data_IF_057143847527
#
_entry.id   IF_057143847527
#
_cell.length_a   1.000
_cell.length_b   1.000
_cell.length_c   1.000
_cell.angle_alpha   90.00
_cell.angle_beta   90.00
_cell.angle_gamma   90.00
#
_symmetry.space_group_name_H-M   'P 1'
#
loop_
_entity.id
_entity.type
_entity.pdbx_description
1 polymer ?
#
# COMPACT_ATOMS: atom_id res chain seq x y z
N UNK A 1 8.03 1.24 20.77
CA UNK A 1 8.30 0.29 21.85
C UNK A 1 9.43 -0.47 21.28
N UNK A 2 10.56 -0.58 22.14
CA UNK A 2 11.56 -1.53 21.52
C UNK A 2 11.23 -2.96 22.04
N UNK A 3 11.20 -3.80 20.35
CA UNK A 3 11.13 -5.35 20.97
C UNK A 3 12.25 -5.57 22.15
N UNK A 4 11.70 -5.93 23.49
CA UNK A 4 12.69 -6.55 24.59
C UNK A 4 13.38 -7.91 23.53
N UNK A 5 13.26 -8.53 23.12
CA UNK A 5 13.86 -9.56 22.48
C UNK A 5 14.96 -9.49 21.74
N UNK A 6 14.29 -8.18 20.61
CA UNK A 6 15.38 -7.73 19.58
C UNK A 6 16.30 -7.27 20.92
N UNK A 7 16.06 -6.25 21.68
CA UNK A 7 17.10 -5.60 22.20
C UNK A 7 18.39 -6.36 23.09
N UNK A 8 17.86 -7.79 23.59
CA UNK A 8 18.46 -8.71 24.47
C UNK A 8 19.64 -9.30 23.25
N UNK A 9 18.98 -10.03 21.96
CA UNK A 9 19.81 -10.33 20.70
C UNK A 9 20.80 -9.88 20.53
N UNK A 10 20.73 -7.94 21.12
CA UNK A 10 21.79 -7.35 20.69
C UNK A 10 23.13 -7.42 21.49
N UNK A 11 22.79 -8.17 22.78
CA UNK A 11 23.93 -7.97 23.56
C UNK A 11 24.77 -8.67 23.21
N UNK A 12 25.56 -8.59 23.83
CA UNK A 12 27.18 -10.06 23.70
C UNK A 12 26.83 -11.38 23.82
N UNK A 13 25.87 -11.51 25.28
CA UNK A 13 25.75 -12.85 25.92
C UNK A 13 24.27 -13.14 25.03
N UNK A 14 23.06 -12.39 24.42
CA UNK A 14 22.00 -12.52 23.83
C UNK A 14 22.66 -12.95 22.45
N UNK A 15 23.95 -12.75 21.52
CA UNK A 15 24.36 -13.28 20.30
C UNK A 15 25.12 -14.66 20.80
N UNK A 16 25.84 -14.99 22.02
CA UNK A 16 26.41 -16.14 22.34
C UNK A 16 25.23 -17.07 22.47
N UNK A 17 23.84 -16.36 23.34
CA UNK A 17 22.89 -17.80 23.33
C UNK A 17 22.18 -17.78 21.92
N UNK A 18 21.90 -16.58 21.16
CA UNK A 18 21.03 -17.05 19.99
C UNK A 18 22.09 -18.23 18.89
N UNK A 19 23.31 -18.13 18.97
CA UNK A 19 24.54 -18.97 17.89
C UNK A 19 24.48 -20.33 18.49
N UNK A 20 24.36 -20.66 19.79
CA UNK A 20 24.71 -21.82 20.57
C UNK A 20 23.07 -22.59 20.61
N UNK A 21 22.22 -22.02 21.01
CA UNK A 21 20.47 -22.23 21.22
C UNK A 21 19.76 -22.30 20.16
N UNK A 22 20.46 -21.83 18.42
CA UNK A 22 19.71 -21.67 17.58
C UNK A 22 18.32 -20.81 17.33
N UNK A 23 18.38 -20.02 18.30
CA UNK A 23 17.31 -19.30 19.13
C UNK A 23 17.12 -17.78 17.19
N UNK A 24 16.15 -17.26 17.39
CA UNK A 24 15.45 -16.54 15.97
C UNK A 24 16.37 -15.40 16.88
N UNK A 25 17.13 -14.56 15.29
CA UNK A 25 18.06 -13.52 15.40
C UNK A 25 17.45 -12.71 14.08
N UNK A 26 16.53 -12.16 14.87
CA UNK A 26 15.65 -10.92 13.77
C UNK A 26 16.69 -9.79 13.29
N UNK A 27 16.24 -9.67 11.97
CA UNK A 27 17.29 -8.25 11.09
C UNK A 27 16.90 -7.15 11.85
N UNK A 28 17.01 -6.04 12.56
CA UNK A 28 16.89 -4.86 12.79
C UNK A 28 16.22 -4.29 11.77
N UNK A 29 14.92 -3.63 11.24
CA UNK A 29 14.23 -3.12 9.82
C UNK A 29 15.14 -2.09 10.36
N UNK A 30 15.05 -1.27 8.73
CA UNK A 30 14.95 0.43 8.79
C UNK A 30 13.76 0.88 8.68
N UNK A 31 14.15 1.95 9.88
CA UNK A 31 12.93 2.66 9.89
C UNK A 31 12.93 4.21 8.92
N UNK A 32 12.00 4.49 8.35
CA UNK A 32 11.69 5.71 7.96
C UNK A 32 12.14 6.82 8.79
N UNK A 33 13.11 7.83 8.74
CA UNK A 33 12.91 9.03 9.43
C UNK A 33 12.62 10.44 8.58
N UNK A 34 12.16 10.82 8.79
CA UNK A 34 11.41 12.76 8.06
C UNK A 34 13.11 13.25 7.61
N UNK A 35 13.25 13.71 6.53
CA UNK A 35 14.24 14.71 6.27
C UNK A 35 15.56 12.87 5.91
N UNK A 36 15.48 11.78 5.83
CA UNK A 36 16.15 10.86 5.34
C UNK A 36 15.80 10.78 3.83
N UNK A 37 17.03 10.38 2.82
CA UNK A 37 16.84 10.07 1.54
C UNK A 37 16.08 9.01 1.28
N UNK A 38 15.36 8.76 0.33
CA UNK A 38 14.27 7.69 0.28
C UNK A 38 14.96 6.44 0.15
N UNK A 39 15.92 6.04 -0.23
CA UNK A 39 17.13 5.13 -0.49
C UNK A 39 18.66 5.67 -0.37
N UNK A 40 18.92 5.00 0.64
CA UNK A 40 20.66 4.73 1.27
C UNK A 40 21.33 3.87 0.85
N UNK A 41 21.72 4.10 -0.29
CA UNK A 41 22.42 3.80 -1.27
C UNK A 41 21.66 3.43 -2.80
N UNK A 42 22.70 2.82 -3.55
CA UNK A 42 22.27 2.19 -5.05
C UNK A 42 21.32 1.66 -5.49
N UNK A 43 20.52 1.48 -6.20
CA UNK A 43 19.55 0.69 -7.17
C UNK A 43 20.23 0.05 -8.52
N UNK A 44 20.26 -1.22 -8.40
CA UNK A 44 20.37 -1.38 -9.89
C UNK A 44 18.94 -1.62 -10.61
N UNK A 45 19.33 -1.61 -11.73
CA UNK A 45 17.83 -1.68 -13.02
C UNK A 45 18.48 -2.78 -13.67
N UNK A 46 17.28 -3.52 -14.20
CA UNK A 46 17.55 -4.51 -15.08
C UNK A 46 15.94 -4.90 -15.56
N UNK A 47 16.22 -5.89 -16.37
CA UNK A 47 14.94 -6.12 -17.50
C UNK A 47 14.63 -5.10 -18.98
N UNK A 48 13.37 -6.01 -19.52
CA UNK A 48 13.11 -5.66 -20.77
C UNK A 48 11.90 -5.16 -20.79
N UNK A 49 11.42 -4.05 -21.54
CA UNK A 49 10.00 -3.74 -21.47
C UNK A 49 9.46 -2.44 -21.89
N UNK A 50 8.29 -2.29 -21.39
CA UNK A 50 7.89 -1.12 -21.88
C UNK A 50 8.43 0.71 -20.89
N UNK A 51 8.83 -0.27 -19.49
CA UNK A 51 9.54 1.10 -18.50
C UNK A 51 11.29 1.26 -18.75
N UNK A 52 11.53 0.24 -18.87
CA UNK A 52 13.32 0.32 -19.15
C UNK A 52 13.62 1.57 -19.49
N UNK A 53 13.28 2.10 -20.44
CA UNK A 53 13.50 3.96 -20.59
C UNK A 53 13.35 4.73 -19.72
N UNK A 54 12.12 4.66 -19.40
CA UNK A 54 11.73 5.51 -17.90
C UNK A 54 12.13 5.50 -16.98
N UNK A 55 12.49 4.09 -16.66
CA UNK A 55 12.62 3.76 -15.06
C UNK A 55 13.99 4.56 -14.51
N UNK A 56 15.38 4.73 -15.23
CA UNK A 56 15.97 5.40 -14.48
C UNK A 56 15.60 6.97 -14.34
N UNK A 57 14.67 7.47 -15.45
CA UNK A 57 14.49 8.88 -15.20
C UNK A 57 13.50 9.35 -13.88
N UNK A 58 12.71 8.17 -13.66
CA UNK A 58 11.84 8.07 -12.67
C UNK A 58 12.34 8.04 -11.12
N UNK A 59 13.68 7.12 -11.62
CA UNK A 59 14.41 7.21 -10.14
C UNK A 59 15.61 8.37 -9.51
N UNK A 60 15.73 8.96 -10.54
CA UNK A 60 16.38 10.39 -10.91
C UNK A 60 15.45 11.24 -10.43
N UNK A 61 14.39 11.44 -10.48
CA UNK A 61 13.18 12.12 -10.43
C UNK A 61 12.80 12.19 -8.77
N UNK A 62 13.02 10.88 -8.26
CA UNK A 62 13.29 10.74 -6.94
C UNK A 62 14.05 10.81 -5.77
N UNK A 63 15.28 11.25 -6.72
CA UNK A 63 16.50 10.99 -5.97
C UNK A 63 16.87 10.10 -5.53
N UNK A 64 16.88 9.12 -6.29
CA UNK A 64 17.60 7.66 -5.81
C UNK A 64 18.56 6.91 -7.14
N UNK A 65 19.88 7.16 -6.34
CA UNK A 65 20.85 6.93 -6.85
C UNK A 65 20.97 5.48 -8.02
N UNK A 66 21.01 5.45 -9.26
CA UNK A 66 20.63 3.70 -9.68
C UNK A 66 21.88 4.02 -10.86
N UNK A 67 21.87 2.21 -11.95
CA UNK A 67 22.99 1.99 -12.49
C UNK A 67 21.67 0.52 -13.18
N UNK A 68 22.30 0.62 -14.43
CA UNK A 68 21.57 -0.49 -15.41
C UNK A 68 23.15 -1.54 -15.49
N UNK A 69 24.45 -0.92 -14.95
CA UNK A 69 25.36 -1.74 -15.02
C UNK A 69 26.04 -2.64 -13.96
N UNK A 70 25.54 -3.88 -13.50
CA UNK A 70 26.02 -4.81 -12.64
C UNK A 70 27.41 -4.39 -12.59
N UNK A 71 27.80 -3.70 -11.18
CA UNK A 71 29.58 -4.02 -11.40
C UNK A 71 29.18 -5.15 -9.90
N UNK A 72 31.05 -5.85 -10.49
CA UNK A 72 31.28 -6.81 -9.33
C UNK A 72 31.75 -6.70 -8.53
N UNK A 73 32.05 -5.52 -7.48
CA UNK A 73 32.62 -5.40 -6.42
C UNK A 73 31.22 -4.56 -5.98
N UNK A 74 30.17 -3.70 -6.56
CA UNK A 74 28.96 -2.83 -5.65
C UNK A 74 28.04 -3.83 -5.09
N UNK A 75 27.53 -3.19 -4.01
CA UNK A 75 26.56 -3.68 -3.14
C UNK A 75 25.39 -2.40 -3.31
N UNK A 76 24.33 -3.51 -3.33
CA UNK A 76 22.79 -2.97 -3.75
C UNK A 76 22.14 -2.68 -2.27
N UNK A 77 21.36 -1.41 -2.48
CA UNK A 77 20.17 -1.53 -1.79
C UNK A 77 19.21 -1.76 -2.18
N UNK A 78 18.51 -1.81 -3.08
CA UNK A 78 17.37 -2.11 -3.77
C UNK A 78 17.77 -2.83 -5.78
N UNK A 79 16.85 -3.53 -6.29
CA UNK A 79 16.45 -4.23 -7.55
C UNK A 79 15.48 -3.66 -7.92
N UNK A 80 15.43 -3.04 -9.19
CA UNK A 80 13.84 -2.60 -10.30
C UNK A 80 14.55 -3.85 -11.62
N UNK A 81 13.67 -4.58 -11.64
CA UNK A 81 12.95 -5.34 -12.62
C UNK A 81 12.13 -5.67 -13.60
N UNK A 82 12.38 -4.73 -14.60
CA UNK A 82 11.41 -4.58 -15.92
C UNK A 82 11.16 -5.77 -16.42
N UNK A 83 10.02 -6.62 -15.86
CA UNK A 83 8.93 -7.99 -16.95
C UNK A 83 8.07 -7.77 -17.12
N UNK A 84 7.53 -6.10 -18.05
CA UNK A 84 6.83 -6.01 -19.15
C UNK A 84 6.59 -6.70 -19.96
N UNK A 85 7.79 -6.77 -20.82
CA UNK A 85 8.64 -7.61 -21.72
C UNK A 85 8.72 -8.81 -21.72
N UNK A 86 7.97 -9.74 -20.82
CA UNK A 86 8.05 -10.96 -20.97
C UNK A 86 6.51 -11.52 -21.45
N UNK A 87 7.29 -12.15 -22.72
CA UNK A 87 5.58 -12.76 -23.29
C UNK A 87 5.71 -14.01 -23.56
N UNK A 88 6.84 -14.93 -22.93
CA UNK A 88 6.85 -16.17 -23.02
C UNK A 88 6.75 -16.61 -21.82
N UNK A 89 7.28 -17.85 -21.79
CA UNK A 89 7.14 -18.79 -20.36
C UNK A 89 8.69 -19.07 -20.88
N UNK A 90 9.77 -19.09 -21.67
CA UNK A 90 11.05 -19.13 -21.96
C UNK A 90 11.45 -17.43 -21.14
N UNK A 91 10.75 -16.62 -21.80
CA UNK A 91 11.59 -15.40 -21.64
C UNK A 91 11.41 -15.53 -20.05
N UNK A 92 11.36 -16.29 -19.21
CA UNK A 92 11.32 -15.95 -17.27
C UNK A 92 12.25 -16.52 -17.10
N UNK A 93 13.54 -16.56 -18.45
CA UNK A 93 14.77 -17.14 -17.55
C UNK A 93 15.48 -15.86 -17.65
N UNK A 94 15.05 -14.60 -18.07
CA UNK A 94 15.12 -13.23 -17.57
C UNK A 94 15.38 -12.64 -16.25
N UNK A 95 15.11 -13.73 -15.28
CA UNK A 95 14.42 -13.29 -13.91
C UNK A 95 15.96 -13.81 -13.09
N UNK A 96 15.88 -15.08 -13.67
CA UNK A 96 17.22 -16.01 -13.31
C UNK A 96 18.49 -15.34 -13.58
N UNK A 97 18.93 -14.72 -15.02
CA UNK A 97 20.07 -14.38 -15.18
C UNK A 97 20.11 -12.85 -14.47
N UNK A 98 19.29 -11.92 -14.03
CA UNK A 98 19.14 -11.25 -13.40
C UNK A 98 19.57 -11.30 -11.86
N UNK A 99 18.66 -12.01 -11.48
CA UNK A 99 19.16 -12.35 -9.78
C UNK A 99 19.61 -12.91 -9.83
N UNK A 100 20.14 -13.96 -10.17
CA UNK A 100 21.24 -15.12 -9.68
C UNK A 100 22.82 -14.02 -9.15
N UNK A 101 23.15 -13.81 -10.14
CA UNK A 101 24.48 -13.02 -9.88
C UNK A 101 24.68 -11.84 -8.80
N UNK A 102 23.59 -10.90 -8.59
CA UNK A 102 22.96 -9.90 -7.82
C UNK A 102 22.83 -9.89 -6.09
N UNK A 103 22.20 -11.31 -6.10
CA UNK A 103 21.38 -11.36 -4.70
C UNK A 103 22.57 -11.78 -3.62
N UNK A 104 24.05 -12.02 -3.46
CA UNK A 104 24.71 -12.18 -2.37
C UNK A 104 25.38 -10.85 -2.33
N UNK A 105 24.79 -9.54 -3.10
CA UNK A 105 25.55 -8.37 -2.96
C UNK A 105 24.38 -7.23 -2.62
N UNK A 106 22.87 -7.81 -1.85
CA UNK A 106 22.25 -6.80 -1.04
C UNK A 106 22.68 -6.75 -0.26
N UNK A 107 22.58 -5.42 -0.05
CA UNK A 107 22.72 -4.61 1.65
C UNK A 107 21.92 -5.47 2.57
N UNK A 108 21.92 -4.78 3.74
CA UNK A 108 20.30 -5.17 4.66
C UNK A 108 19.22 -4.02 4.39
N UNK A 109 18.27 -4.92 4.80
CA UNK A 109 16.82 -4.57 4.37
C UNK A 109 17.04 -3.80 3.12
N UNK A 110 16.98 -4.89 1.94
CA UNK A 110 17.56 -4.27 0.69
C UNK A 110 15.96 -4.69 0.36
N UNK A 111 15.52 -3.46 -0.95
CA UNK A 111 14.06 -3.64 -1.65
C UNK A 111 14.19 -4.14 -3.07
N UNK A 112 13.25 -4.65 -3.19
CA UNK A 112 13.12 -5.72 -4.34
C UNK A 112 12.05 -5.23 -5.13
N UNK A 113 11.71 -4.94 -6.30
CA UNK A 113 10.55 -4.54 -6.88
C UNK A 113 10.75 -5.47 -8.01
N UNK A 114 9.78 -5.97 -8.72
CA UNK A 114 9.65 -6.33 -9.98
C UNK A 114 8.11 -6.02 -10.58
N UNK A 115 8.42 -5.09 -12.11
CA UNK A 115 7.58 -4.40 -12.78
C UNK A 115 6.99 -5.36 -13.83
N UNK A 116 5.30 -5.47 -13.92
CA UNK A 116 4.72 -6.31 -14.63
C UNK A 116 4.17 -6.30 -15.65
N UNK A 117 2.88 -6.63 -16.35
CA UNK A 117 1.72 -6.36 -17.07
C UNK A 117 0.66 -6.76 -16.34
N UNK A 118 0.04 -6.69 -16.06
CA UNK A 118 -1.63 -7.00 -15.69
C UNK A 118 -1.79 -8.32 -16.53
N UNK A 119 -1.97 -9.56 -15.85
CA UNK A 119 -2.62 -10.60 -16.66
C UNK A 119 -3.51 -10.90 -17.25
N UNK A 120 -4.76 -9.99 -16.91
CA UNK A 120 -5.75 -10.07 -17.59
C UNK A 120 -5.67 -8.90 -18.52
N UNK A 121 -5.27 -8.33 -18.76
CA UNK A 121 -4.79 -6.93 -19.51
C UNK A 121 -3.96 -8.19 -20.98
N UNK A 122 -3.64 -9.30 -21.15
CA UNK A 122 -2.84 -9.88 -22.04
C UNK A 122 -3.42 -11.27 -22.22
N UNK A 123 -3.01 -12.30 -23.31
CA UNK A 123 -3.94 -13.08 -23.49
C UNK A 123 -2.93 -14.79 -23.57
N UNK A 124 -3.16 -15.49 -24.04
CA UNK A 124 -2.08 -16.93 -24.42
C UNK A 124 -1.04 -16.91 -23.09
N UNK A 125 0.30 -17.01 -24.11
CA UNK A 125 1.68 -17.44 -23.23
C UNK A 125 1.48 -16.37 -22.23
N UNK A 126 1.84 -15.14 -22.90
CA UNK A 126 1.83 -13.67 -22.34
C UNK A 126 1.65 -13.96 -20.91
N UNK A 127 -0.03 -14.01 -20.72
CA UNK A 127 -0.64 -14.25 -19.37
C UNK A 127 -0.54 -15.22 -18.43
N UNK A 128 -0.18 -16.55 -18.64
CA UNK A 128 0.93 -17.50 -18.07
C UNK A 128 1.75 -16.84 -17.78
N UNK A 129 2.93 -16.30 -18.56
CA UNK A 129 4.17 -15.60 -17.85
C UNK A 129 4.58 -14.69 -16.82
N UNK A 130 3.19 -13.43 -17.45
CA UNK A 130 3.05 -12.69 -16.26
C UNK A 130 2.21 -13.24 -15.06
N UNK A 131 1.36 -14.30 -14.91
CA UNK A 131 1.02 -14.62 -13.75
C UNK A 131 2.09 -15.24 -12.85
N UNK A 132 2.96 -16.34 -13.60
CA UNK A 132 3.87 -16.59 -13.35
C UNK A 132 4.87 -15.77 -12.17
N UNK A 133 5.01 -14.72 -12.60
CA UNK A 133 6.07 -13.46 -11.51
C UNK A 133 5.50 -13.08 -10.12
N UNK A 134 3.77 -13.34 -9.62
CA UNK A 134 3.44 -14.00 -8.34
C UNK A 134 3.90 -14.60 -7.88
N UNK A 135 4.39 -15.64 -8.34
CA UNK A 135 5.26 -17.12 -7.74
C UNK A 135 6.54 -17.03 -7.36
N UNK A 136 7.34 -16.55 -8.32
CA UNK A 136 8.69 -15.90 -7.94
C UNK A 136 8.67 -14.70 -7.04
N UNK A 137 8.28 -13.67 -7.55
CA UNK A 137 8.03 -12.45 -6.30
C UNK A 137 7.89 -13.34 -4.78
N UNK A 138 6.96 -14.23 -4.28
CA UNK A 138 6.61 -14.50 -3.16
C UNK A 138 8.15 -15.65 -3.17
N UNK A 139 8.76 -16.37 -3.84
CA UNK A 139 9.43 -17.57 -3.47
C UNK A 139 10.77 -16.44 -3.19
N UNK A 140 11.32 -15.32 -4.08
CA UNK A 140 12.29 -14.87 -3.83
C UNK A 140 12.20 -14.15 -2.31
N UNK A 141 11.10 -13.54 -2.58
CA UNK A 141 10.59 -12.82 -0.95
C UNK A 141 11.10 -13.46 0.78
N UNK A 142 11.22 -14.92 0.09
CA UNK A 142 11.44 -15.82 1.28
C UNK A 142 13.07 -16.15 1.15
N UNK A 143 13.60 -15.93 0.59
CA UNK A 143 14.97 -16.31 0.59
C UNK A 143 15.80 -14.78 -0.03
N UNK A 144 15.17 -13.85 0.29
CA UNK A 144 16.07 -12.64 0.58
C UNK A 144 16.68 -12.47 1.92
N UNK A 145 16.39 -12.09 2.86
CA UNK A 145 16.16 -12.35 4.16
C UNK A 145 16.74 -10.86 4.83
N UNK A 146 17.71 -10.97 5.77
CA UNK A 146 18.43 -9.85 6.15
C UNK A 146 17.05 -8.22 6.10
N UNK A 147 16.20 -8.44 6.26
CA UNK A 147 15.11 -7.63 6.68
C UNK A 147 14.51 -7.21 4.94
N UNK A 148 14.91 -7.60 3.98
CA UNK A 148 14.53 -7.51 2.54
C UNK A 148 13.40 -7.53 2.27
N UNK A 149 12.66 -6.78 1.35
CA UNK A 149 11.68 -7.20 0.99
C UNK A 149 11.18 -7.24 -0.76
N UNK A 150 10.32 -7.91 -1.14
CA UNK A 150 10.06 -7.87 -2.45
C UNK A 150 8.48 -8.19 -3.25
N UNK A 151 8.41 -7.07 -4.01
CA UNK A 151 7.14 -6.64 -4.33
C UNK A 151 6.73 -6.89 -5.87
N UNK A 152 6.12 -7.54 -6.09
CA UNK A 152 5.30 -7.21 -7.62
C UNK A 152 4.26 -6.17 -8.27
N UNK A 153 4.86 -5.21 -8.77
CA UNK A 153 3.86 -4.20 -9.15
C UNK A 153 3.08 -4.70 -10.95
N UNK A 154 1.83 -4.78 -10.63
CA UNK A 154 1.32 -4.45 -12.46
C UNK A 154 1.01 -3.10 -13.05
N UNK A 155 1.73 -2.88 -13.61
CA UNK A 155 1.44 -1.59 -14.43
C UNK A 155 0.63 -1.86 -15.63
N UNK A 156 0.01 -0.80 -15.63
CA UNK A 156 -1.31 -1.16 -17.25
C UNK A 156 -0.68 -0.31 -18.19
N UNK A 157 -1.49 -1.00 -19.07
CA UNK A 157 -0.75 0.23 -20.15
C UNK A 157 -1.36 1.14 -20.29
N UNK A 158 0.12 2.29 -20.52
CA UNK A 158 -0.35 4.08 -20.48
C UNK A 158 -0.65 4.39 -18.69
N UNK A 159 0.07 3.43 -18.10
CA UNK A 159 0.00 3.89 -16.55
C UNK A 159 1.89 4.20 -16.38
N UNK A 160 2.91 4.38 -17.37
CA UNK A 160 4.24 4.29 -16.74
C UNK A 160 4.37 5.51 -16.15
N UNK A 161 4.01 6.54 -16.27
CA UNK A 161 4.11 7.32 -15.71
C UNK A 161 3.46 8.02 -14.24
N UNK A 162 2.89 7.57 -13.74
CA UNK A 162 2.12 6.67 -12.69
C UNK A 162 2.80 5.78 -11.40
N UNK A 163 3.98 5.23 -12.19
CA UNK A 163 5.20 4.57 -11.35
C UNK A 163 5.83 5.32 -9.82
N UNK A 164 5.87 6.42 -9.88
CA UNK A 164 6.98 7.26 -9.34
C UNK A 164 6.58 6.90 -7.69
N UNK A 165 5.02 7.11 -7.44
CA UNK A 165 4.61 7.13 -5.92
C UNK A 165 4.78 5.33 -5.46
N UNK A 166 4.19 4.97 -6.28
CA UNK A 166 4.86 3.21 -5.79
C UNK A 166 6.21 2.82 -5.36
N UNK A 167 6.68 3.66 -6.67
CA UNK A 167 8.59 3.23 -6.74
C UNK A 167 8.97 3.88 -5.31
N UNK A 168 8.97 5.06 -5.17
CA UNK A 168 9.00 5.96 -3.79
C UNK A 168 8.75 5.36 -2.18
N UNK A 169 7.43 4.95 -2.68
CA UNK A 169 7.00 3.78 -1.22
C UNK A 169 7.91 2.53 -1.33
N UNK A 170 7.61 1.87 -2.24
CA UNK A 170 8.35 0.34 -2.27
C UNK A 170 10.07 -0.06 -2.09
N UNK A 171 10.65 1.40 -2.41
CA UNK A 171 12.19 1.06 -2.52
C UNK A 171 12.57 1.74 -1.03
N UNK A 172 11.73 2.67 0.14
CA UNK A 172 12.01 3.31 0.63
C UNK A 172 11.98 2.18 1.80
N UNK A 173 12.46 2.84 3.39
CA UNK A 173 11.77 2.12 4.44
C UNK A 173 10.45 2.17 4.92
N UNK A 174 9.82 3.04 4.05
CA UNK A 174 8.14 3.17 4.81
C UNK A 174 7.55 1.70 4.29
N UNK A 175 7.43 1.18 3.79
CA UNK A 175 7.59 -0.23 2.96
C UNK A 175 8.04 -1.60 3.83
N UNK A 176 9.09 -0.94 5.08
CA UNK A 176 9.75 -2.00 5.50
C UNK A 176 8.77 -3.47 6.16
N UNK A 177 7.28 -3.23 6.19
CA UNK A 177 6.66 -4.40 6.49
C UNK A 177 5.37 -5.17 5.96
N UNK A 178 5.77 -4.60 4.19
CA UNK A 178 5.15 -4.76 3.06
C UNK A 178 6.35 -5.81 2.00
N UNK A 179 5.83 -7.30 2.09
CA UNK A 179 6.63 -8.35 1.45
C UNK A 179 5.81 -9.31 0.60
N UNK A 180 5.82 -9.61 -0.46
CA UNK A 180 5.40 -10.77 -1.16
C UNK A 180 4.01 -10.06 -1.48
N UNK A 181 3.73 -9.08 -2.17
CA UNK A 181 2.64 -8.52 -2.16
C UNK A 181 2.38 -7.95 -3.80
N UNK A 182 1.32 -8.00 -4.28
CA UNK A 182 0.75 -7.42 -5.66
C UNK A 182 0.21 -6.22 -5.51
N UNK A 183 1.04 -5.22 -6.28
CA UNK A 183 0.52 -3.94 -6.60
C UNK A 183 0.00 -3.83 -7.92
N UNK A 184 -1.20 -2.97 -7.71
CA UNK A 184 -1.56 -2.49 -9.53
C UNK A 184 -1.67 -0.95 -9.96
N UNK A 185 -0.91 -0.95 -10.76
CA UNK A 185 -1.46 0.58 -11.27
C UNK A 185 -2.00 0.52 -12.53
N UNK A 186 -3.08 0.92 -12.45
CA UNK A 186 -4.27 1.50 -13.82
C UNK A 186 -3.77 2.25 -14.39
N UNK A 187 -4.48 2.57 -15.69
CA UNK A 187 -4.21 3.88 -16.49
C UNK A 187 -5.19 4.83 -16.15
N UNK A 188 -6.36 5.12 -15.39
CA UNK A 188 -7.28 6.18 -15.16
C UNK A 188 -6.73 6.65 -13.63
N UNK A 189 -7.15 7.80 -13.39
CA UNK A 189 -7.29 8.54 -12.02
C UNK A 189 -5.69 8.12 -11.36
N UNK A 190 -4.37 8.07 -12.15
CA UNK A 190 -3.08 7.95 -11.56
C UNK A 190 -2.84 9.48 -11.43
N UNK A 191 -2.00 9.75 -10.48
CA UNK A 191 -0.93 10.98 -10.28
C UNK A 191 0.19 11.12 -11.25
N UNK A 192 0.68 11.66 -11.65
CA UNK A 192 1.70 11.90 -12.51
C UNK A 192 3.01 12.32 -11.62
N UNK A 193 3.98 11.62 -11.53
CA UNK A 193 5.21 12.35 -10.91
C UNK A 193 5.50 13.74 -10.78
N UNK A 194 5.43 14.50 -11.71
CA UNK A 194 5.53 15.86 -11.70
C UNK A 194 4.68 16.94 -11.04
N UNK A 195 3.64 16.18 -10.52
CA UNK A 195 2.26 16.76 -9.44
C UNK A 195 2.99 16.73 -8.41
N UNK A 196 3.75 15.99 -7.60
CA UNK A 196 4.24 15.79 -6.30
C UNK A 196 5.60 16.69 -6.20
N UNK A 197 5.26 17.95 -5.61
CA UNK A 197 6.67 19.30 -5.71
C UNK A 197 7.48 18.56 -4.40
N UNK A 198 7.21 17.76 -3.54
CA UNK A 198 8.21 17.18 -2.41
C UNK A 198 8.01 15.67 -2.44
N UNK A 199 8.60 14.90 -2.28
CA UNK A 199 8.41 13.33 -2.20
C UNK A 199 8.64 12.53 -1.03
N UNK A 200 9.27 13.88 0.41
CA UNK A 200 9.41 13.52 2.05
C UNK A 200 7.77 14.16 2.36
N UNK A 201 7.19 15.44 1.37
CA UNK A 201 5.69 15.64 1.92
C UNK A 201 4.94 15.30 1.05
N UNK A 202 4.69 14.22 0.24
CA UNK A 202 3.94 14.44 -0.69
C UNK A 202 2.31 14.48 -0.80
N UNK A 203 1.96 14.64 0.71
CA UNK A 203 0.40 15.11 0.79
C UNK A 203 0.01 16.45 1.24
N UNK A 204 1.45 17.53 0.73
CA UNK A 204 1.16 18.81 1.31
C UNK A 204 0.22 19.23 0.31
N UNK A 205 -0.82 20.30 1.18
CA UNK A 205 -2.09 20.88 1.11
C UNK A 205 -3.17 19.77 0.79
N UNK A 206 -3.12 18.22 1.26
CA UNK A 206 -4.19 17.62 0.93
C UNK A 206 -4.74 17.15 2.28
N UNK A 207 -6.19 17.36 2.41
CA UNK A 207 -6.66 17.17 3.72
C UNK A 207 -7.49 15.79 3.83
N UNK A 208 -7.31 15.38 4.95
CA UNK A 208 -7.48 13.65 5.07
C UNK A 208 -8.11 13.48 6.49
N UNK A 209 -9.31 12.67 6.40
CA UNK A 209 -10.12 12.41 7.14
C UNK A 209 -9.26 10.76 7.65
N UNK A 210 -9.81 10.56 9.02
CA UNK A 210 -9.58 9.42 9.55
C UNK A 210 -10.37 8.83 10.72
N UNK A 211 -11.05 7.90 10.38
CA UNK A 211 -12.16 7.54 10.86
C UNK A 211 -11.10 6.50 12.47
N UNK A 212 -11.98 6.63 13.73
CA UNK A 212 -11.24 5.86 14.49
C UNK A 212 -9.90 6.45 14.68
N UNK A 213 -10.01 7.56 14.72
CA UNK A 213 -8.14 8.52 15.22
C UNK A 213 -7.41 8.62 16.24
N UNK A 214 -8.38 8.35 17.68
CA UNK A 214 -7.85 8.85 18.99
C UNK A 214 -7.43 7.83 19.10
N UNK A 215 -6.30 6.92 18.86
CA UNK A 215 -5.56 5.48 19.62
C UNK A 215 -5.14 4.53 18.64
N UNK A 216 -4.05 3.45 18.67
CA UNK A 216 -3.75 2.71 18.12
C UNK A 216 -3.57 2.44 16.81
N UNK A 217 -4.27 2.07 16.11
CA UNK A 217 -3.45 1.98 14.47
C UNK A 217 -4.05 3.49 13.64
N UNK A 218 -5.15 3.65 14.33
CA UNK A 218 -5.91 5.30 13.66
C UNK A 218 -5.12 6.33 14.08
N UNK A 219 -4.39 6.24 15.09
CA UNK A 219 -3.39 7.56 15.48
C UNK A 219 -2.51 7.27 14.94
N UNK A 220 -1.71 6.42 14.58
CA UNK A 220 -0.46 6.25 14.22
C UNK A 220 -0.86 6.40 12.80
N UNK A 221 -1.73 5.92 11.82
CA UNK A 221 -2.70 6.20 10.59
C UNK A 221 -2.40 8.04 10.38
N UNK A 222 -3.12 8.75 11.31
CA UNK A 222 -3.31 10.08 11.61
C UNK A 222 -1.70 11.12 11.64
N UNK A 223 -0.73 9.87 12.65
CA UNK A 223 0.56 10.71 12.61
C UNK A 223 1.30 10.73 11.36
N UNK A 224 1.36 9.49 10.24
CA UNK A 224 1.87 9.38 9.16
C UNK A 224 1.61 10.20 8.27
N UNK A 225 0.13 10.56 8.38
CA UNK A 225 -0.53 11.24 7.15
C UNK A 225 -0.30 13.09 7.37
N UNK A 226 0.10 13.50 8.64
CA UNK A 226 0.15 14.66 9.11
C UNK A 226 1.85 14.65 8.50
N UNK A 227 3.04 13.86 9.29
CA UNK A 227 4.25 13.69 8.88
C UNK A 227 4.08 14.23 7.24
N UNK A 228 3.87 13.33 6.39
CA UNK A 228 3.97 13.04 5.04
C UNK A 228 3.17 14.94 4.17
N UNK A 229 2.62 15.59 4.84
CA UNK A 229 2.26 16.75 4.95
C UNK A 229 0.63 16.82 4.84
N UNK A 230 -0.52 16.13 5.02
CA UNK A 230 -1.67 16.19 5.28
C UNK A 230 -2.10 17.25 6.71
N UNK A 231 -3.13 18.13 6.16
CA UNK A 231 -4.20 18.34 6.98
C UNK A 231 -4.89 17.25 7.86
N UNK A 232 -4.69 16.94 8.87
CA UNK A 232 -5.51 15.54 9.12
C UNK A 232 -6.84 16.13 10.10
N UNK A 233 -7.88 15.15 9.94
CA UNK A 233 -9.47 15.61 10.42
C UNK A 233 -9.78 14.31 11.21
N UNK A 234 -9.47 14.12 12.48
CA UNK A 234 -9.79 12.71 13.07
C UNK A 234 -11.14 12.88 13.45
N UNK A 235 -11.85 11.48 13.51
CA UNK A 235 -13.22 11.44 13.97
C UNK A 235 -12.74 9.83 14.60
N UNK A 236 -13.67 10.12 15.83
CA UNK A 236 -13.89 9.10 16.91
C UNK A 236 -15.36 9.97 17.78
N UNK A 237 -15.55 8.60 18.56
CA UNK A 237 -17.06 8.22 19.08
C UNK A 237 -16.32 9.17 20.75
N UNK A 238 -17.84 9.84 20.87
CA UNK A 238 -17.77 10.54 22.18
C UNK A 238 -17.07 10.26 23.30
N UNK A 239 -17.14 8.89 23.84
CA UNK A 239 -16.20 8.65 24.29
C UNK A 239 -14.69 8.64 24.62
N UNK A 240 -14.00 8.87 23.53
CA UNK A 240 -13.02 9.00 23.35
C UNK A 240 -12.56 10.35 22.88
N UNK A 241 -13.40 11.83 23.34
CA UNK A 241 -12.83 13.03 22.49
C UNK A 241 -11.62 13.45 22.87
N UNK A 242 -11.44 13.27 24.53
CA UNK A 242 -9.83 13.97 25.26
C UNK A 242 -8.83 13.41 24.28
N UNK A 243 -8.81 12.63 24.08
CA UNK A 243 -7.51 11.97 23.38
C UNK A 243 -7.60 11.79 21.63
N UNK A 244 -8.59 11.89 20.72
CA UNK A 244 -9.10 12.54 20.14
C UNK A 244 -8.75 14.26 19.93
N UNK A 245 -9.28 14.72 20.96
CA UNK A 245 -8.69 16.57 20.89
C UNK A 245 -7.10 16.56 21.18
N UNK A 246 -6.58 15.89 21.90
CA UNK A 246 -5.59 15.95 22.57
C UNK A 246 -4.32 15.40 21.20
N UNK A 247 -4.88 14.24 20.78
CA UNK A 247 -4.02 14.22 19.11
C UNK A 247 -3.76 15.28 18.36
N UNK A 248 -5.05 15.65 17.77
CA UNK A 248 -5.27 16.56 16.85
C UNK A 248 -4.55 18.06 16.77
N UNK A 249 -4.52 18.38 18.55
CA UNK A 249 -3.79 19.29 18.85
C UNK A 249 -1.99 19.58 18.87
N UNK A 250 -1.60 18.11 18.82
CA UNK A 250 -0.26 17.85 18.58
C UNK A 250 0.02 17.74 16.94
N UNK A 251 -1.27 17.33 16.69
CA UNK A 251 -0.75 17.58 14.87
C UNK A 251 -1.13 18.33 14.01
N UNK A 252 -1.51 19.78 14.89
CA UNK A 252 -2.43 21.03 14.20
C UNK A 252 -3.12 20.48 13.11
N UNK A 253 -4.03 19.27 13.82
CA UNK A 253 -5.59 19.03 12.95
C UNK A 253 -6.46 19.58 13.46
N UNK A 254 -7.77 18.71 13.03
CA UNK A 254 -8.68 19.28 13.36
C UNK A 254 -9.57 17.37 14.06
N UNK A 255 -10.88 17.99 14.89
CA UNK A 255 -11.47 16.64 15.23
C UNK A 255 -13.21 17.22 15.14
N UNK A 256 -13.75 15.37 14.90
CA UNK A 256 -15.16 16.13 14.55
C UNK A 256 -15.80 14.67 16.04
N UNK A 257 -16.11 14.80 16.80
CA UNK A 257 -16.31 13.99 17.93
C UNK A 257 -17.69 13.64 17.29
N UNK A 258 -18.35 11.72 17.07
CA UNK A 258 -19.46 11.22 16.40
C UNK A 258 -19.47 9.96 16.44
N UNK A 259 -20.56 9.33 16.94
CA UNK A 259 -20.68 8.02 16.18
C UNK A 259 -20.92 8.20 14.95
N UNK A 260 -20.05 7.41 14.05
CA UNK A 260 -20.34 6.57 12.67
C UNK A 260 -21.34 5.87 12.23
N UNK A 261 -21.78 5.46 13.32
CA UNK A 261 -23.08 4.77 12.87
C UNK A 261 -24.77 5.18 13.02
N UNK A 262 -24.26 6.62 13.77
CA UNK A 262 -25.55 7.44 13.13
C UNK A 262 -25.73 7.75 11.76
N UNK A 263 -27.30 7.76 12.21
CA UNK A 263 -28.07 8.17 10.45
C UNK A 263 -27.49 9.41 9.51
N UNK A 264 -27.12 9.77 11.05
CA UNK A 264 -27.15 11.75 10.48
C UNK A 264 -25.07 12.20 10.32
N UNK A 265 -25.08 10.66 10.61
CA UNK A 265 -22.99 11.16 10.65
C UNK A 265 -22.64 11.53 9.14
N UNK A 266 -22.64 10.74 7.89
CA UNK A 266 -22.23 10.97 7.08
C UNK A 266 -22.65 12.51 6.52
N UNK A 267 -23.63 13.16 6.97
CA UNK A 267 -23.90 14.52 6.86
C UNK A 267 -23.15 15.28 7.55
N UNK A 268 -23.35 15.18 8.41
CA UNK A 268 -22.42 15.87 9.37
C UNK A 268 -20.82 16.20 9.62
N UNK A 269 -19.92 14.61 9.23
CA UNK A 269 -18.89 14.59 8.45
C UNK A 269 -18.69 15.36 7.19
N UNK A 270 -19.93 15.48 6.40
CA UNK A 270 -19.32 16.24 4.91
C UNK A 270 -19.69 17.73 5.24
N UNK A 271 -20.57 18.33 5.85
CA UNK A 271 -20.72 19.19 6.40
C UNK A 271 -19.51 20.08 6.71
N UNK A 272 -18.99 19.46 7.80
CA UNK A 272 -17.60 20.26 8.95
C UNK A 272 -16.34 19.90 7.94
N UNK A 273 -16.76 19.03 7.02
CA UNK A 273 -15.70 18.90 6.01
C UNK A 273 -15.46 19.82 4.67
N UNK A 274 -16.53 20.56 4.85
CA UNK A 274 -17.02 21.12 3.74
C UNK A 274 -16.50 22.94 4.29
N UNK A 275 -17.23 23.02 5.33
CA UNK A 275 -17.05 24.46 5.96
C UNK A 275 -16.36 24.96 6.38
N UNK A 276 -15.16 23.83 6.99
CA UNK A 276 -13.63 24.12 7.77
C UNK A 276 -12.62 23.84 6.61
N UNK A 277 -12.70 22.92 5.64
CA UNK A 277 -11.64 22.96 4.67
C UNK A 277 -11.62 22.63 3.48
N UNK A 278 -13.10 23.39 3.13
CA UNK A 278 -13.20 23.26 1.77
C UNK A 278 -13.51 21.83 0.75
N UNK A 279 -13.61 20.62 1.58
CA UNK A 279 -13.57 19.33 1.26
C UNK A 279 -12.35 18.38 1.69
N UNK A 280 -12.48 17.54 1.57
CA UNK A 280 -11.54 16.29 2.19
C UNK A 280 -10.57 15.74 0.56
N UNK A 281 -9.72 15.41 0.46
CA UNK A 281 -8.46 14.76 -0.38
C UNK A 281 -8.59 12.81 -0.38
N UNK A 282 -8.81 12.43 1.03
CA UNK A 282 -8.20 11.41 1.54
C UNK A 282 -9.19 11.14 2.52
N UNK A 283 -9.94 9.58 2.19
CA UNK A 283 -10.63 9.29 3.70
C UNK A 283 -10.13 7.34 4.08
N UNK A 284 -9.69 8.02 5.21
CA UNK A 284 -9.52 6.47 5.58
C UNK A 284 -10.55 5.58 6.62
N UNK A 285 -11.19 4.72 6.57
CA UNK A 285 -12.01 4.16 7.15
C UNK A 285 -11.38 3.16 7.96
N UNK A 286 -10.74 3.81 9.43
CA UNK A 286 -10.30 2.87 10.27
C UNK A 286 -10.90 2.78 11.31
N UNK A 287 -11.86 3.08 11.77
CA UNK A 287 -12.69 3.09 12.69
C UNK A 287 -13.29 1.05 12.72
N UNK A 288 -13.31 0.21 13.67
CA UNK A 288 -13.46 -0.44 13.55
C UNK A 288 -13.98 -1.32 15.03
N UNK A 289 -14.70 -2.38 15.31
CA UNK A 289 -14.95 -2.97 16.53
C UNK A 289 -14.73 -4.46 16.64
N UNK A 290 -14.28 -5.24 17.03
CA UNK A 290 -14.31 -7.04 17.40
C UNK A 290 -15.28 -7.47 18.33
N UNK A 291 -15.66 -8.89 18.26
CA UNK A 291 -17.18 -9.04 19.33
C UNK A 291 -16.92 -10.72 19.10
N UNK A 292 -15.47 -11.20 19.44
CA UNK A 292 -15.26 -12.73 19.47
C UNK A 292 -15.91 -13.66 20.21
N UNK A 293 -16.24 -14.49 19.20
CA UNK A 293 -17.15 -15.66 19.50
C UNK A 293 -17.90 -16.24 18.08
N UNK A 294 -17.03 -17.92 18.47
CA UNK A 294 -17.34 -18.80 17.70
C UNK A 294 -19.21 -18.14 17.18
N UNK A 295 -19.37 -18.56 15.77
CA UNK A 295 -20.15 -18.10 15.05
C UNK A 295 -21.69 -19.10 15.65
N UNK A 296 -21.65 -20.13 15.85
CA UNK A 296 -23.08 -20.77 17.11
C UNK A 296 -22.90 -20.69 18.21
N UNK A 297 -22.35 -19.50 18.87
CA UNK A 297 -22.96 -18.98 19.85
C UNK A 297 -22.71 -17.34 20.08
N UNK A 298 -22.86 -16.80 18.48
CA UNK A 298 -22.87 -15.54 18.38
C UNK A 298 -24.27 -14.87 18.95
N UNK A 299 -24.61 -14.30 19.51
CA UNK A 299 -25.31 -13.10 19.92
C UNK A 299 -25.80 -12.24 18.75
N UNK A 300 -27.28 -11.87 18.34
CA UNK A 300 -27.38 -11.10 16.99
C UNK A 300 -26.88 -9.42 17.48
N UNK A 301 -27.20 -9.29 18.33
CA UNK A 301 -26.52 -7.58 19.15
C UNK A 301 -25.19 -7.51 18.68
N UNK A 302 -24.23 -8.67 18.72
CA UNK A 302 -22.89 -8.67 18.82
C UNK A 302 -22.32 -9.05 17.28
N UNK A 303 -23.17 -9.69 16.46
CA UNK A 303 -22.92 -9.57 14.86
C UNK A 303 -23.36 -8.16 14.13
N UNK A 304 -24.67 -7.51 14.80
CA UNK A 304 -25.37 -6.57 13.73
C UNK A 304 -24.43 -5.22 14.04
N UNK A 305 -23.78 -5.22 15.69
CA UNK A 305 -22.46 -4.16 15.98
C UNK A 305 -21.72 -4.42 15.04
N UNK A 306 -20.77 -5.02 14.67
CA UNK A 306 -19.67 -5.15 13.74
C UNK A 306 -19.68 -5.29 12.76
N UNK A 307 -21.28 -5.59 11.84
CA UNK A 307 -21.53 -5.02 10.59
C UNK A 307 -21.94 -3.58 10.24
N UNK A 308 -22.35 -3.24 11.66
CA UNK A 308 -22.53 -1.60 11.67
C UNK A 308 -21.76 -0.60 11.53
N UNK A 309 -20.54 -1.11 12.50
CA UNK A 309 -19.52 -0.10 12.18
C UNK A 309 -18.41 -1.06 11.26
N UNK A 310 -18.21 -1.96 10.65
CA UNK A 310 -17.11 -2.46 10.19
C UNK A 310 -17.32 -2.27 8.68
N UNK A 311 -18.44 -2.43 8.37
CA UNK A 311 -18.76 -2.26 7.02
C UNK A 311 -20.15 -1.35 6.49
N UNK A 312 -21.70 -1.49 7.02
CA UNK A 312 -22.20 -0.52 7.36
C UNK A 312 -21.96 1.21 7.32
N UNK A 313 -21.43 1.48 8.37
CA UNK A 313 -21.25 2.92 8.18
C UNK A 313 -19.90 3.51 7.48
N UNK A 314 -19.08 2.51 6.83
CA UNK A 314 -18.28 2.79 5.24
C UNK A 314 -19.01 2.91 4.03
N UNK A 315 -20.38 2.14 4.09
CA UNK A 315 -20.96 2.04 2.83
C UNK A 315 -22.05 3.54 2.98
N UNK A 316 -22.36 3.77 3.86
CA UNK A 316 -23.57 5.08 4.36
C UNK A 316 -22.42 6.25 3.76
N UNK A 317 -21.05 5.92 4.16
CA UNK A 317 -20.19 7.61 3.55
C UNK A 317 -20.14 7.98 2.29
N UNK A 318 -19.88 9.53 2.42
CA UNK A 318 -21.46 10.14 1.69
C UNK A 318 -20.42 10.60 0.15
N UNK A 319 -20.95 9.78 -0.94
CA UNK A 319 -20.32 10.22 -2.45
C UNK A 319 -21.22 11.44 -2.55
N UNK A 320 -21.78 12.34 -1.49
CA UNK A 320 -22.08 13.47 -1.10
C UNK A 320 -20.79 14.55 -0.44
N UNK A 321 -20.08 13.50 0.03
CA UNK A 321 -18.88 14.41 0.71
C UNK A 321 -18.32 14.87 -1.01
N UNK A 322 -18.37 15.82 -1.13
CA UNK A 322 -17.85 16.66 -2.75
C UNK A 322 -16.14 16.68 -2.17
N UNK A 323 -15.51 15.66 -2.50
CA UNK A 323 -14.13 15.89 -2.76
C UNK A 323 -13.67 17.31 -3.41
N UNK A 324 -12.71 17.76 -2.77
CA UNK A 324 -12.68 19.36 -3.89
C UNK A 324 -12.55 18.67 -5.19
N UNK A 325 -13.53 19.14 -5.87
CA UNK A 325 -13.49 18.77 -6.65
C UNK A 325 -12.48 18.66 -7.89
N UNK A 326 -12.23 17.17 -8.29
CA UNK A 326 -11.44 16.33 -8.89
C UNK A 326 -11.02 17.29 -10.27
N UNK A 327 -10.53 18.31 -10.43
CA UNK A 327 -9.83 18.92 -11.55
C UNK A 327 -9.31 17.34 -11.95
N UNK A 328 -9.27 16.98 -12.96
CA UNK A 328 -8.92 15.52 -13.64
C UNK A 328 -7.56 15.05 -13.78
N UNK A 329 -6.90 16.13 -12.51
CA UNK A 329 -5.30 16.00 -12.93
C UNK A 329 -4.56 15.33 -11.51
N UNK A 330 -5.78 15.21 -10.47
CA UNK A 330 -4.42 14.58 -9.17
C UNK A 330 -5.34 14.11 -8.24
N UNK A 331 -5.08 12.62 -8.21
CA UNK A 331 -5.32 11.48 -7.35
C UNK A 331 -6.00 10.46 -7.43
N UNK A 332 -4.99 9.31 -6.41
CA UNK A 332 -5.02 8.41 -6.24
C UNK A 332 -6.05 8.00 -5.45
N UNK A 333 -7.60 7.76 -5.72
CA UNK A 333 -9.15 7.05 -5.11
C UNK A 333 -8.36 5.89 -5.13
N UNK A 334 -8.44 5.16 -3.69
CA UNK A 334 -7.95 3.79 -3.29
C UNK A 334 -10.00 3.36 -3.18
N UNK A 335 -10.67 4.27 -4.16
CA UNK A 335 -11.96 3.62 -4.20
C UNK A 335 -12.02 2.99 -5.40
N UNK A 336 -12.03 1.78 -5.16
CA UNK A 336 -12.68 0.45 -6.54
C UNK A 336 -13.65 1.59 -7.72
N UNK A 337 -13.86 1.48 -8.98
CA UNK A 337 -14.57 2.03 -9.41
C UNK A 337 -15.62 1.52 -9.49
N UNK A 338 -17.05 1.41 -9.26
CA UNK A 338 -17.89 0.96 -9.38
C UNK A 338 -18.28 1.02 -10.79
N UNK A 339 -17.51 -0.02 -11.44
CA UNK A 339 -18.55 -0.61 -12.88
C UNK A 339 -19.90 -0.29 -12.59
N UNK A 340 -20.66 0.50 -13.62
CA UNK A 340 -21.48 0.40 -14.12
C UNK A 340 -22.08 -1.16 -14.72
N UNK A 341 -22.67 -1.85 -14.03
CA UNK A 341 -23.27 -3.13 -14.45
C UNK A 341 -24.65 -2.63 -14.53
N UNK A 342 -24.44 -2.39 -15.72
CA UNK A 342 -26.22 -2.61 -16.79
C UNK A 342 -26.92 -3.52 -15.94
N UNK A 343 -28.48 -3.80 -15.53
CA UNK A 343 -29.22 -4.77 -14.83
C UNK A 343 -29.15 -5.38 -16.01
N UNK A 344 -28.32 -6.58 -15.65
CA UNK A 344 -28.76 -8.22 -16.41
C UNK A 344 -30.57 -8.27 -15.93
N UNK A 345 -31.17 -8.20 -17.15
CA UNK A 345 -32.35 -8.78 -16.73
C UNK A 345 -32.63 -10.04 -16.69
N UNK A 346 -32.36 -10.95 -15.27
CA UNK A 346 -32.32 -12.53 -15.31
C UNK A 346 -33.81 -12.59 -15.68
N UNK A 347 -33.56 -12.94 -17.09
CA UNK A 347 -35.36 -13.81 -17.61
C UNK A 347 -35.12 -14.94 -17.30
N UNK A 348 -36.11 -15.19 -16.28
CA UNK A 348 -36.09 -16.98 -16.09
C UNK A 348 -36.69 -17.64 -16.95
N UNK A 349 -36.12 -18.75 -17.32
CA UNK A 349 -36.53 -19.80 -18.25
C UNK A 349 -37.98 -20.86 -17.70
N UNK A 350 -39.19 -20.37 -18.14
CA UNK A 350 -40.21 -20.79 -18.03
C UNK A 350 -40.88 -21.72 -18.50
N UNK A 351 -39.98 -22.70 -18.67
CA UNK A 351 -40.06 -24.66 -19.59
C UNK A 351 -39.40 -25.51 -18.32
N UNK A 352 -39.87 -26.65 -18.17
CA UNK A 352 -39.31 -27.64 -17.56
C UNK A 352 -38.41 -28.35 -18.16
N UNK A 353 -37.54 -29.66 -18.57
CA UNK A 353 -37.52 -30.51 -19.43
C UNK A 353 -38.44 -31.10 -19.58
N UNK A 354 -38.62 -31.81 -20.26
CA UNK A 354 -39.64 -33.72 -20.72
C UNK A 354 -38.61 -34.52 -20.02
N UNK A 355 -39.76 -35.80 -18.95
CA UNK A 355 -38.69 -36.77 -18.69
C UNK A 355 -38.76 -37.56 -19.61
N UNK A 356 -37.75 -38.47 -19.76
CA UNK A 356 -36.91 -39.49 -20.61
C UNK A 356 -37.89 -41.06 -19.90
N UNK A 357 -38.80 -41.53 -21.28
CA UNK A 357 -39.60 -42.84 -21.00
C UNK A 357 -37.94 -43.81 -21.03
#
# INVERSE_FOLDING_TARGET
MSDKYQGFVQTPIGKLLVKNLGLPNPTPLERYAAGAPLVDGTVLVGGRGRLAESLPGVLDLLGIASTQAPDADASYKGLVFDATGITTSADLNALRDFFTPVLRRLDTCPRVVVLGTPPESVEGGERVAQRALEGFTRSLGKEVGRGGTVQLVYVAEGAEAATASTLAFLLSPKSAYVSGQVVRIGATGTTKAAEVADWQRPLEGKVALVTGASRGIGEQIARVLHRDGATVVGVDVPQAASELQALMTELDGDHLTLDITGKDAPQRIAHHLKEKHGGVDLVVHNAGITRDKKLANMAEDRWDSVLAVNLIARSGSPASCSTRAWSTTTGGSWASPRSRASPATWARPTTPPPRPV
#
